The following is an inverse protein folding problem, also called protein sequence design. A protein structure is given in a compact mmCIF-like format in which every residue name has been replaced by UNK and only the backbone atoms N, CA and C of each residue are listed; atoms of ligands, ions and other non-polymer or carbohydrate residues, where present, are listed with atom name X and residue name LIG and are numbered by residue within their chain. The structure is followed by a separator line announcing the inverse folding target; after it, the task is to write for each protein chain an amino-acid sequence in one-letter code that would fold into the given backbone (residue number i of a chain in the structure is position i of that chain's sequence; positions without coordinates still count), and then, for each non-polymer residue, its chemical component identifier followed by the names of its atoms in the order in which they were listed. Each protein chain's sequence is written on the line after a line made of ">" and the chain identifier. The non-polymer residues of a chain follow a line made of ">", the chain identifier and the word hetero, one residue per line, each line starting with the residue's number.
data_IF_591533089119
#
_entry.id   IF_591533089119
#
_cell.length_a   1.000
_cell.length_b   1.000
_cell.length_c   1.000
_cell.angle_alpha   90.00
_cell.angle_beta   90.00
_cell.angle_gamma   90.00
#
_symmetry.space_group_name_H-M   'P 1'
#
loop_
_entity.id
_entity.type
_entity.pdbx_description
1 polymer ?
#
# COMPACT_ATOMS: atom_id res chain seq x y z
N UNK A 1 -47.23 24.54 11.72
CA UNK A 1 -46.23 23.52 11.68
C UNK A 1 -45.33 23.38 10.63
N UNK A 2 -44.42 24.35 10.29
CA UNK A 2 -43.48 24.25 9.35
C UNK A 2 -42.57 23.34 8.74
N UNK A 3 -42.64 22.45 7.68
CA UNK A 3 -41.67 21.72 7.82
C UNK A 3 -40.49 22.19 7.06
N UNK A 4 -39.44 21.38 8.09
CA UNK A 4 -37.73 21.60 7.60
C UNK A 4 -37.42 20.88 6.63
N UNK A 5 -37.38 21.21 5.11
CA UNK A 5 -36.89 20.68 4.11
C UNK A 5 -35.13 20.63 3.96
N UNK A 6 -34.46 19.51 4.07
CA UNK A 6 -33.65 19.07 4.22
C UNK A 6 -32.70 19.50 2.94
N UNK A 7 -32.10 20.15 2.52
CA UNK A 7 -31.05 20.28 1.53
C UNK A 7 -29.98 19.43 1.53
N UNK A 8 -30.67 18.27 0.50
CA UNK A 8 -29.91 17.68 -0.01
C UNK A 8 -28.73 17.93 -1.14
N UNK A 9 -27.61 18.05 -0.79
CA UNK A 9 -25.94 18.34 -1.63
C UNK A 9 -26.05 17.42 -2.63
N UNK A 10 -26.21 18.18 -3.58
CA UNK A 10 -25.95 17.64 -4.91
C UNK A 10 -24.48 17.53 -5.39
N UNK A 11 -23.60 16.55 -5.15
CA UNK A 11 -22.59 16.32 -5.56
C UNK A 11 -22.53 16.41 -7.35
N UNK A 12 -22.36 17.36 -8.17
CA UNK A 12 -22.33 17.31 -9.18
C UNK A 12 -21.32 16.40 -9.86
N UNK A 13 -21.03 15.12 -9.87
CA UNK A 13 -20.32 14.29 -10.41
C UNK A 13 -19.97 14.91 -11.62
N UNK A 14 -19.11 15.40 -11.94
CA UNK A 14 -18.70 15.71 -13.55
C UNK A 14 -17.72 14.62 -13.86
N UNK A 15 -18.21 13.77 -14.72
CA UNK A 15 -17.37 12.85 -15.19
C UNK A 15 -16.45 13.48 -16.32
N UNK A 16 -14.55 13.51 -15.97
CA UNK A 16 -14.07 13.96 -17.28
C UNK A 16 -13.89 13.12 -18.38
N UNK A 17 -14.23 14.22 -19.70
CA UNK A 17 -14.90 13.74 -20.75
C UNK A 17 -13.02 12.86 -21.10
N UNK A 18 -13.31 11.46 -21.59
CA UNK A 18 -12.43 11.04 -21.92
C UNK A 18 -11.60 11.74 -23.61
N UNK A 19 -10.21 12.47 -23.12
CA UNK A 19 -9.80 12.79 -24.00
C UNK A 19 -8.80 12.01 -24.30
N UNK A 20 -8.57 10.32 -25.74
CA UNK A 20 -7.71 9.63 -26.46
C UNK A 20 -6.66 11.17 -26.62
N UNK A 21 -5.16 10.97 -25.58
CA UNK A 21 -4.11 10.90 -25.86
C UNK A 21 -2.81 10.30 -25.64
N UNK A 22 -2.58 9.49 -26.30
CA UNK A 22 -1.41 8.64 -25.94
C UNK A 22 0.06 9.40 -25.28
N UNK A 23 -0.04 9.60 -24.16
CA UNK A 23 1.33 9.68 -23.04
C UNK A 23 0.84 9.23 -22.15
N UNK A 24 2.21 8.47 -21.74
CA UNK A 24 1.83 8.13 -20.09
C UNK A 24 1.99 9.14 -19.07
N UNK A 25 1.13 10.31 -19.12
CA UNK A 25 0.95 11.25 -17.62
C UNK A 25 0.77 9.83 -16.52
N UNK A 26 1.83 9.88 -16.31
CA UNK A 26 2.07 9.40 -14.64
C UNK A 26 1.30 10.32 -14.02
N UNK A 27 0.01 9.30 -13.21
CA UNK A 27 -1.03 9.47 -12.18
C UNK A 27 -0.75 10.68 -11.34
N UNK A 28 -0.48 11.56 -11.22
CA UNK A 28 0.10 12.42 -9.58
C UNK A 28 -1.30 11.94 -8.75
N UNK A 29 -0.71 11.18 -8.22
CA UNK A 29 -1.19 10.72 -6.95
C UNK A 29 -0.68 11.57 -5.25
N UNK A 30 -0.27 12.44 -5.39
CA UNK A 30 -0.44 13.48 -4.50
C UNK A 30 -1.66 14.16 -4.01
N UNK A 31 -2.57 13.84 -4.53
CA UNK A 31 -3.81 14.62 -4.54
C UNK A 31 -5.18 13.41 -4.12
N UNK A 32 -5.39 13.45 -2.92
CA UNK A 32 -6.73 12.59 -2.04
C UNK A 32 -7.73 11.81 -3.38
N UNK A 33 -8.43 12.52 -4.57
CA UNK A 33 -8.74 12.49 -5.22
C UNK A 33 -8.29 11.36 -6.04
N UNK A 34 -7.17 11.37 -6.76
CA UNK A 34 -6.40 10.79 -7.69
C UNK A 34 -7.45 9.55 -7.46
N UNK A 35 -7.71 8.69 -8.10
CA UNK A 35 -8.20 7.15 -8.45
C UNK A 35 -7.65 6.78 -9.64
N UNK A 36 -6.61 5.66 -8.94
CA UNK A 36 -5.79 4.88 -9.52
C UNK A 36 -6.90 3.65 -10.41
N UNK A 37 -7.33 3.99 -11.62
CA UNK A 37 -8.08 2.79 -12.72
C UNK A 37 -6.81 2.33 -13.49
N UNK A 38 -6.14 1.40 -13.08
CA UNK A 38 -5.07 0.56 -13.98
C UNK A 38 -6.08 0.09 -14.95
N UNK A 39 -5.58 0.16 -16.27
CA UNK A 39 -5.62 -0.48 -17.40
C UNK A 39 -5.72 -1.84 -17.36
N UNK A 40 -5.08 -2.88 -16.71
CA UNK A 40 -4.32 -4.20 -16.42
C UNK A 40 -3.69 -3.95 -15.51
N UNK A 41 -3.07 -5.65 -15.25
CA UNK A 41 -2.45 -6.50 -14.03
C UNK A 41 -0.75 -5.83 -14.14
N UNK A 42 -0.18 -6.08 -13.01
CA UNK A 42 1.52 -6.03 -12.88
C UNK A 42 2.12 -6.64 -13.81
N UNK A 43 3.37 -6.32 -14.54
CA UNK A 43 3.43 -7.81 -15.25
C UNK A 43 5.08 -7.77 -14.53
N UNK A 44 5.17 -7.64 -13.83
CA UNK A 44 6.47 -8.40 -12.44
C UNK A 44 5.68 -8.39 -11.08
N UNK A 45 7.53 -9.01 -10.94
CA UNK A 45 6.88 -9.44 -8.90
C UNK A 45 8.14 -8.60 -8.70
N UNK A 46 7.86 -8.36 -7.30
CA UNK A 46 9.02 -7.44 -5.72
C UNK A 46 8.99 -8.42 -5.00
N UNK A 47 10.54 -9.24 -5.02
CA UNK A 47 10.55 -10.29 -3.99
C UNK A 47 11.75 -9.40 -3.18
N UNK A 48 11.85 -9.40 -1.52
CA UNK A 48 12.56 -9.38 -0.38
C UNK A 48 12.76 -10.23 0.15
N UNK A 49 14.52 -10.02 0.01
CA UNK A 49 15.24 -11.46 1.04
C UNK A 49 15.60 -10.42 2.32
N UNK A 50 15.39 -11.07 3.20
CA UNK A 50 16.02 -10.80 4.76
C UNK A 50 16.10 -11.99 5.31
N UNK A 51 17.72 -11.53 6.68
CA UNK A 51 18.44 -12.30 7.30
C UNK A 51 17.11 -12.36 8.57
N UNK A 52 16.97 -13.93 9.20
CA UNK A 52 16.12 -14.42 10.18
C UNK A 52 16.40 -13.03 11.26
N UNK A 53 17.93 -13.63 11.35
CA UNK A 53 18.48 -12.51 12.40
C UNK A 53 18.17 -10.98 13.07
N UNK A 54 17.21 -10.20 12.05
CA UNK A 54 16.67 -9.28 11.83
C UNK A 54 16.09 -8.82 12.97
N UNK A 55 15.46 -9.98 13.83
CA UNK A 55 14.46 -10.00 14.77
C UNK A 55 15.22 -10.29 15.97
N UNK A 56 16.63 -10.72 15.99
CA UNK A 56 16.81 -11.47 17.33
C UNK A 56 17.63 -10.57 18.11
N UNK A 57 17.79 -9.41 17.99
CA UNK A 57 18.45 -8.44 18.85
C UNK A 57 17.34 -7.58 19.58
N UNK A 58 15.96 -7.80 19.55
CA UNK A 58 15.12 -7.53 20.12
C UNK A 58 14.74 -7.72 21.75
N UNK A 59 14.51 -6.91 22.55
CA UNK A 59 14.87 -7.38 24.08
C UNK A 59 13.61 -8.00 24.67
N UNK A 60 12.51 -8.09 24.21
CA UNK A 60 11.25 -9.12 24.63
C UNK A 60 10.48 -10.16 23.31
N UNK A 61 10.17 -10.98 23.56
CA UNK A 61 9.17 -11.48 22.52
C UNK A 61 7.67 -10.77 21.85
N UNK A 62 7.00 -9.67 22.66
CA UNK A 62 6.52 -8.87 22.20
C UNK A 62 7.28 -7.37 20.99
N UNK A 63 8.11 -7.30 21.14
CA UNK A 63 9.13 -6.29 20.59
C UNK A 63 9.60 -7.49 19.20
N UNK A 64 9.49 -8.58 18.97
CA UNK A 64 10.16 -9.05 18.09
C UNK A 64 8.76 -9.71 17.47
N UNK A 65 7.86 -9.76 18.01
CA UNK A 65 6.38 -9.68 17.18
C UNK A 65 5.91 -8.27 16.37
N UNK A 66 6.29 -7.23 16.82
CA UNK A 66 6.26 -5.66 16.49
C UNK A 66 6.94 -5.53 15.53
N UNK A 67 8.56 -5.82 15.36
CA UNK A 67 8.92 -5.66 14.25
C UNK A 67 8.82 -6.18 13.13
N UNK A 68 7.93 -7.97 13.51
CA UNK A 68 8.05 -8.62 12.23
C UNK A 68 7.02 -8.02 11.23
N UNK A 69 6.23 -7.74 12.42
CA UNK A 69 4.38 -7.26 11.96
C UNK A 69 4.87 -5.75 11.40
N UNK A 70 5.69 -4.99 11.52
CA UNK A 70 6.57 -3.82 10.71
C UNK A 70 7.12 -3.80 9.58
N UNK A 71 7.84 -5.02 9.48
CA UNK A 71 8.58 -5.58 8.10
C UNK A 71 7.43 -5.90 7.25
N UNK A 72 6.46 -6.41 7.89
CA UNK A 72 4.91 -7.41 7.23
C UNK A 72 3.90 -5.65 6.63
N UNK A 73 4.38 -4.74 7.63
CA UNK A 73 3.33 -3.85 7.00
C UNK A 73 3.74 -2.83 5.94
N UNK A 74 5.26 -2.85 5.69
CA UNK A 74 6.08 -2.05 4.43
C UNK A 74 5.62 -3.02 3.39
N UNK A 75 6.00 -4.07 3.52
CA UNK A 75 5.81 -5.07 2.12
C UNK A 75 4.42 -5.03 1.89
N UNK A 76 3.24 -4.99 2.65
CA UNK A 76 2.01 -4.80 1.62
C UNK A 76 1.62 -3.33 1.11
N UNK A 77 2.51 -2.40 1.90
CA UNK A 77 2.33 -0.95 1.31
C UNK A 77 2.60 -1.16 -0.17
N UNK A 78 4.14 -1.42 0.37
CA UNK A 78 4.71 -1.66 -1.53
C UNK A 78 4.93 -2.64 -2.28
N UNK A 79 3.53 -3.16 -2.37
CA UNK A 79 2.85 -4.11 -3.14
C UNK A 79 4.13 -5.53 -3.33
N UNK A 80 5.02 -6.03 -2.20
CA UNK A 80 5.61 -6.94 -2.51
C UNK A 80 5.14 -8.42 -2.67
N UNK A 81 5.72 -9.16 -2.99
CA UNK A 81 4.76 -10.50 -3.26
C UNK A 81 5.44 -11.93 -2.64
N UNK A 82 6.55 -11.77 -2.46
CA UNK A 82 7.31 -12.54 -1.87
C UNK A 82 8.43 -12.01 -0.93
N UNK A 83 8.19 -12.62 0.66
CA UNK A 83 9.08 -12.88 1.64
C UNK A 83 10.03 -13.58 1.53
N UNK A 84 11.67 -13.79 1.47
CA UNK A 84 12.58 -14.63 1.48
C UNK A 84 13.52 -14.78 2.87
N UNK A 85 12.74 -15.32 4.00
CA UNK A 85 13.52 -15.45 5.50
C UNK A 85 14.69 -16.09 5.03
N UNK A 86 16.29 -16.09 5.08
CA UNK A 86 17.18 -17.10 4.88
C UNK A 86 17.70 -16.60 6.69
N UNK A 87 18.67 -17.95 6.60
CA UNK A 87 19.40 -18.22 7.53
C UNK A 87 20.56 -17.67 7.52
N UNK A 88 21.54 -16.71 8.18
CA UNK A 88 22.49 -15.67 8.12
C UNK A 88 23.75 -16.22 8.63
N UNK A 89 23.05 -17.07 9.82
CA UNK A 89 24.26 -17.36 11.28
C UNK A 89 24.21 -16.82 11.97
N UNK A 90 23.44 -15.82 12.30
CA UNK A 90 23.36 -14.08 13.28
C UNK A 90 22.22 -14.98 13.92
N UNK A 91 21.10 -15.75 14.46
CA UNK A 91 20.36 -16.21 15.07
C UNK A 91 21.13 -16.67 16.30
N UNK A 92 20.94 -15.79 17.48
CA UNK A 92 21.30 -16.72 19.14
C UNK A 92 20.11 -18.01 19.06
N UNK A 93 20.75 -18.83 19.06
CA UNK A 93 20.34 -20.06 19.82
C UNK A 93 19.66 -20.05 21.14
#
# INVERSE_FOLDING_TARGET
>A
MSGHQSKKRKQDFHQPQQQHQSAEEEVDTSRPSAVFTPTGGRQHTVSIALPGSVIANAQSHDLKTMMAAQVARACAVFQVDEIVVFNDGQSQT
#
